data_IF_988134964968
#
_entry.id   IF_988134964968
#
_cell.length_a   1.000
_cell.length_b   1.000
_cell.length_c   1.000
_cell.angle_alpha   90.00
_cell.angle_beta   90.00
_cell.angle_gamma   90.00
#
_symmetry.space_group_name_H-M   'P 1'
#
loop_
_entity.id
_entity.type
_entity.pdbx_description
1 polymer ?
#
# COMPACT_ATOMS: atom_id res chain seq x y z
N UNK A 1 -1.38 -25.97 -14.06
CA UNK A 1 -1.60 -25.62 -13.83
C UNK A 1 -1.19 -25.54 -13.76
N UNK A 2 -1.72 -25.21 -13.25
CA UNK A 2 -0.69 -24.70 -13.85
C UNK A 2 -0.32 -24.45 -13.53
N UNK A 3 -0.56 -24.63 -13.58
CA UNK A 3 0.02 -23.79 -13.97
C UNK A 3 0.59 -24.08 -13.71
N UNK A 4 1.21 -23.94 -13.45
CA UNK A 4 1.43 -23.85 -13.53
C UNK A 4 2.58 -23.11 -13.32
N UNK A 5 2.80 -23.26 -13.21
CA UNK A 5 2.83 -23.43 -14.01
C UNK A 5 3.26 -22.91 -13.56
N UNK A 6 3.86 -23.57 -13.66
CA UNK A 6 4.13 -23.11 -13.62
C UNK A 6 4.83 -22.78 -13.40
N UNK A 7 5.12 -22.83 -13.64
CA UNK A 7 5.27 -22.76 -13.50
C UNK A 7 6.36 -22.23 -13.49
N UNK A 8 6.55 -22.29 -13.70
CA UNK A 8 7.98 -21.89 -13.69
C UNK A 8 8.06 -21.09 -12.99
N UNK A 9 7.93 -21.23 -13.23
CA UNK A 9 8.21 -20.73 -13.22
C UNK A 9 8.59 -20.96 -12.95
N UNK A 10 9.23 -21.07 -12.98
CA UNK A 10 9.47 -21.32 -12.63
C UNK A 10 10.21 -21.40 -12.70
N UNK A 11 10.56 -21.67 -12.22
CA UNK A 11 11.56 -21.51 -12.39
C UNK A 11 12.29 -20.78 -10.85
N UNK A 12 12.70 -21.39 -10.07
CA UNK A 12 13.05 -21.12 -8.71
C UNK A 12 12.35 -19.93 -8.00
N UNK A 13 12.93 -18.50 -8.72
CA UNK A 13 12.05 -17.83 -7.77
C UNK A 13 11.11 -17.63 -7.33
N UNK A 14 9.91 -18.23 -8.18
CA UNK A 14 8.68 -17.95 -7.62
C UNK A 14 8.42 -18.26 -5.91
N UNK A 15 9.15 -19.45 -5.44
CA UNK A 15 9.18 -19.75 -4.42
C UNK A 15 9.81 -18.69 -3.02
N UNK A 16 11.08 -18.27 -4.02
CA UNK A 16 10.89 -16.86 -3.15
C UNK A 16 10.25 -15.77 -2.88
N UNK A 17 9.22 -15.71 -4.36
CA UNK A 17 8.97 -14.77 -4.30
C UNK A 17 7.26 -14.40 -3.30
N UNK A 18 7.39 -15.77 -2.95
CA UNK A 18 6.20 -15.93 -2.54
C UNK A 18 6.50 -16.16 -0.82
N UNK A 19 7.48 -16.20 -0.21
CA UNK A 19 7.71 -16.18 1.09
C UNK A 19 8.81 -14.84 1.43
N UNK A 20 8.90 -14.14 0.52
CA UNK A 20 9.54 -12.80 0.77
C UNK A 20 9.06 -11.62 1.29
N UNK A 21 9.65 -11.16 2.30
CA UNK A 21 8.65 -10.38 2.74
C UNK A 21 9.19 -8.69 1.67
N UNK A 22 8.05 -8.34 0.90
CA UNK A 22 8.55 -7.26 0.04
C UNK A 22 7.07 -6.29 0.36
N UNK A 23 7.59 -5.07 -0.02
CA UNK A 23 6.94 -3.54 0.12
C UNK A 23 5.62 -4.22 -1.43
N UNK A 24 4.32 -3.70 -0.95
CA UNK A 24 3.29 -3.65 -2.16
C UNK A 24 2.25 -2.72 -1.57
N UNK A 25 1.74 -2.21 -3.30
CA UNK A 25 0.84 -0.81 -3.25
C UNK A 25 -0.39 -1.85 -3.35
N UNK A 26 -1.12 -1.57 -2.34
CA UNK A 26 -2.25 -1.55 -2.36
C UNK A 26 -3.40 -0.56 -2.71
N UNK A 27 -4.48 -1.04 -3.64
CA UNK A 27 -5.42 -0.13 -4.06
C UNK A 27 -6.83 -0.25 -3.41
N UNK A 28 -7.29 0.50 -3.23
CA UNK A 28 -8.81 0.60 -1.69
C UNK A 28 -9.52 1.52 -2.43
N UNK A 29 -10.79 2.01 -1.67
CA UNK A 29 -11.93 2.68 -2.40
C UNK A 29 -10.95 4.29 -1.83
N UNK A 30 -11.51 5.17 -2.34
CA UNK A 30 -10.71 6.27 -2.19
C UNK A 30 -11.61 6.95 -0.72
N UNK A 31 -10.30 7.63 -0.40
CA UNK A 31 -11.13 8.23 0.88
C UNK A 31 -11.07 7.04 2.30
N UNK A 32 -11.08 5.98 2.05
CA UNK A 32 -10.55 5.42 2.67
C UNK A 32 -9.82 4.53 3.30
N UNK A 33 -8.38 4.77 3.04
CA UNK A 33 -6.94 4.72 2.75
C UNK A 33 -6.35 4.59 4.60
N UNK A 34 -6.78 5.80 5.43
CA UNK A 34 -6.50 5.27 6.81
C UNK A 34 -7.65 4.36 7.21
N UNK A 35 -8.72 3.84 6.85
CA UNK A 35 -9.28 2.97 7.68
C UNK A 35 -8.76 1.80 7.13
N UNK A 36 -8.18 1.97 6.30
CA UNK A 36 -7.77 0.65 5.85
C UNK A 36 -5.84 0.18 6.38
N UNK A 37 -5.55 1.25 6.58
CA UNK A 37 -4.22 1.34 6.89
C UNK A 37 -3.97 0.93 8.69
N UNK A 38 -5.20 1.37 9.34
CA UNK A 38 -5.73 0.95 10.49
C UNK A 38 -5.87 -0.22 10.76
N UNK A 39 -6.78 -1.10 9.97
CA UNK A 39 -7.42 -2.12 9.80
C UNK A 39 -5.76 -3.27 9.63
N UNK A 40 -4.79 -2.82 8.79
CA UNK A 40 -3.79 -3.66 8.35
C UNK A 40 -2.97 -3.41 10.11
N UNK A 41 -2.86 -2.26 10.78
CA UNK A 41 -2.15 -2.15 11.44
C UNK A 41 -2.71 -3.13 13.06
N UNK A 42 -4.18 -3.31 13.10
CA UNK A 42 -4.59 -4.37 14.05
C UNK A 42 -4.25 -5.73 13.39
N UNK A 43 -4.14 -5.82 12.19
CA UNK A 43 -4.12 -7.08 11.89
C UNK A 43 -2.63 -7.55 11.85
N UNK A 44 -1.52 -6.37 12.36
CA UNK A 44 0.09 -7.17 12.73
C UNK A 44 0.41 -6.75 11.33
N UNK A 45 0.09 -6.35 10.32
CA UNK A 45 0.75 -6.20 9.05
C UNK A 45 1.43 -4.59 9.05
N UNK A 46 2.59 -4.82 8.79
CA UNK A 46 3.10 -3.62 9.05
C UNK A 46 2.62 -3.04 7.44
N UNK A 47 2.79 -1.23 7.77
CA UNK A 47 2.09 -0.52 6.39
C UNK A 47 2.64 0.48 6.68
N UNK A 48 2.50 1.26 5.73
CA UNK A 48 2.52 2.70 5.42
C UNK A 48 1.95 3.58 4.40
N UNK A 49 1.16 4.61 4.85
CA UNK A 49 0.28 5.55 4.55
C UNK A 49 0.74 6.46 4.63
N UNK A 50 1.80 7.32 3.40
CA UNK A 50 1.82 8.48 2.97
C UNK A 50 0.79 9.45 2.99
N UNK A 51 0.80 10.71 4.19
CA UNK A 51 -0.05 11.58 4.30
C UNK A 51 0.75 12.76 4.63
N UNK A 52 -0.28 13.92 3.88
CA UNK A 52 0.57 15.20 3.36
C UNK A 52 -0.18 16.05 4.23
N UNK A 53 0.02 17.14 5.09
CA UNK A 53 -0.80 18.39 5.34
C UNK A 53 -1.11 19.32 4.38
N UNK A 54 -2.71 19.42 4.71
CA UNK A 54 -3.09 21.05 3.73
C UNK A 54 -3.70 21.69 4.42
N UNK A 55 -3.79 23.18 4.05
CA UNK A 55 -4.75 23.52 4.43
C UNK A 55 -5.89 23.83 3.85
N UNK A 56 -6.85 23.25 4.46
CA UNK A 56 -8.65 23.65 3.74
C UNK A 56 -9.29 24.37 4.20
N UNK A 57 -9.85 25.65 3.48
CA UNK A 57 -10.14 26.28 3.77
C UNK A 57 -11.89 26.06 3.47
N UNK A 58 -12.60 26.39 4.99
CA UNK A 58 -14.24 25.97 4.84
C UNK A 58 -14.69 27.34 5.25
N UNK A 59 -15.23 27.93 3.94
CA UNK A 59 -16.10 29.00 4.00
C UNK A 59 -15.45 30.34 4.87
N UNK A 60 -15.10 30.65 6.05
CA UNK A 60 -14.72 31.57 6.45
C UNK A 60 -13.96 31.32 7.80
N UNK A 61 -13.36 30.22 7.16
CA UNK A 61 -12.17 29.49 8.11
C UNK A 61 -10.95 27.93 7.57
N UNK A 62 -9.89 28.27 8.01
CA UNK A 62 -9.14 27.12 7.60
C UNK A 62 -8.82 26.19 8.40
N UNK A 63 -8.41 24.90 8.49
CA UNK A 63 -7.92 23.81 8.88
C UNK A 63 -7.18 23.11 8.61
N UNK A 64 -6.54 22.65 9.31
CA UNK A 64 -4.96 21.73 8.16
C UNK A 64 -5.85 20.38 8.96
N UNK A 65 -5.77 19.58 7.53
CA UNK A 65 -5.76 18.13 7.42
C UNK A 65 -5.11 17.01 6.90
N UNK A 66 -5.00 16.24 7.10
CA UNK A 66 -3.67 15.00 6.30
C UNK A 66 -4.43 14.35 5.32
N UNK A 67 -3.75 14.24 4.50
CA UNK A 67 -4.62 13.91 2.83
C UNK A 67 -3.74 12.62 2.43
N UNK A 68 -4.05 11.53 1.85
CA UNK A 68 -3.48 10.59 1.16
C UNK A 68 -2.52 10.94 0.08
N UNK A 69 -1.34 10.70 -0.01
CA UNK A 69 -0.45 11.25 -1.06
C UNK A 69 -0.55 10.44 -2.23
N UNK A 70 -1.04 9.39 -2.20
CA UNK A 70 -1.51 8.83 -3.22
C UNK A 70 -2.94 8.31 -3.14
N UNK A 71 -4.25 9.16 -3.55
CA UNK A 71 -5.66 8.64 -3.26
C UNK A 71 -5.46 7.66 -3.28
N UNK A 72 -5.94 6.52 -2.70
CA UNK A 72 -6.64 5.26 -3.23
C UNK A 72 -5.48 3.91 -2.93
N UNK A 73 -3.99 4.55 -2.10
CA UNK A 73 -3.23 3.98 -2.60
C UNK A 73 -2.70 3.82 -0.57
N UNK A 74 -2.65 2.27 -0.35
CA UNK A 74 -1.84 2.26 1.06
C UNK A 74 -0.75 1.37 0.55
N UNK A 75 0.35 1.29 1.33
CA UNK A 75 1.73 0.27 0.98
C UNK A 75 1.99 -0.77 2.31
N UNK A 76 1.79 -1.48 2.08
CA UNK A 76 2.08 -2.93 2.97
C UNK A 76 3.18 -3.83 2.52
N UNK A 77 3.97 -3.98 3.76
CA UNK A 77 5.08 -5.24 3.84
C UNK A 77 4.39 -6.64 4.37
N UNK A 78 4.74 -7.47 3.27
CA UNK A 78 4.18 -9.06 3.45
C UNK A 78 5.01 -9.54 2.73
N UNK A 79 4.95 -11.28 3.06
CA UNK A 79 5.24 -12.37 1.68
C UNK A 79 3.87 -12.38 1.14
N UNK A 80 3.88 -12.61 -0.20
CA UNK A 80 2.92 -12.95 -1.10
C UNK A 80 1.92 -14.26 -1.15
N UNK A 81 2.60 -15.45 0.11
CA UNK A 81 1.57 -16.11 0.85
C UNK A 81 0.33 -15.88 1.77
N UNK A 82 0.96 -14.33 2.29
CA UNK A 82 0.08 -13.80 3.54
C UNK A 82 -1.07 -12.18 2.69
N UNK A 83 -1.32 -12.77 1.39
CA UNK A 83 -1.80 -11.75 0.63
C UNK A 83 -3.18 -11.90 0.99
N UNK A 84 -3.93 -12.91 1.58
CA UNK A 84 -5.05 -13.04 1.36
C UNK A 84 -5.91 -11.99 2.83
N UNK A 85 -4.76 -12.52 3.50
CA UNK A 85 -4.95 -11.59 5.31
C UNK A 85 -4.85 -9.20 4.41
N UNK A 86 -4.52 -9.63 3.63
CA UNK A 86 -4.83 -7.89 3.07
C UNK A 86 -5.93 -8.20 2.24
N UNK A 87 -6.57 -9.35 1.83
CA UNK A 87 -7.66 -8.87 0.49
C UNK A 87 -8.73 -8.99 1.14
N UNK A 88 -8.59 -9.45 2.47
CA UNK A 88 -10.22 -9.63 3.41
C UNK A 88 -10.26 -8.45 4.16
N UNK A 89 -9.65 -7.39 3.97
CA UNK A 89 -9.86 -6.12 4.37
C UNK A 89 -10.91 -5.37 4.09
N UNK A 90 -11.69 -4.92 4.33
CA UNK A 90 -13.05 -3.75 3.87
C UNK A 90 -12.61 -2.75 3.37
N UNK A 91 -13.01 -2.27 1.90
CA UNK A 91 -12.28 -1.57 1.50
C UNK A 91 -11.18 -1.33 0.54
N UNK A 92 -10.45 -3.06 0.52
CA UNK A 92 -9.73 -2.96 -0.40
C UNK A 92 -10.09 -4.00 -1.47
N UNK A 93 -9.19 -3.05 -2.71
CA UNK A 93 -9.64 -3.49 -3.80
C UNK A 93 -8.71 -5.06 -4.50
N UNK A 94 -7.33 -4.28 -4.39
CA UNK A 94 -6.39 -5.61 -5.31
C UNK A 94 -4.96 -5.05 -4.64
N UNK A 95 -4.22 -5.75 -4.78
CA UNK A 95 -2.92 -5.71 -4.67
C UNK A 95 -1.80 -4.91 -6.05
N UNK A 96 -1.49 -3.76 -6.16
CA UNK A 96 -1.28 -3.48 -7.58
C UNK A 96 -0.57 -4.61 -8.23
N UNK A 97 -1.14 -4.61 -9.58
CA UNK A 97 -0.11 -5.85 -10.41
C UNK A 97 -0.22 -5.45 -11.54
N UNK A 98 1.33 -6.00 -12.47
CA UNK A 98 1.62 -5.59 -13.69
C UNK A 98 2.01 -7.13 -13.90
N UNK A 99 0.69 -7.08 -15.39
CA UNK A 99 0.80 -8.20 -16.25
C UNK A 99 0.15 -9.51 -14.90
N UNK A 100 -0.48 -9.52 -14.47
CA UNK A 100 -0.86 -10.34 -13.32
C UNK A 100 -0.64 -10.86 -12.41
N UNK A 101 1.00 -10.06 -11.99
CA UNK A 101 1.43 -10.59 -10.79
C UNK A 101 1.85 -9.25 -9.90
N UNK A 102 1.68 -9.58 -8.73
CA UNK A 102 2.16 -8.83 -7.75
C UNK A 102 2.90 -7.85 -7.73
N UNK A 103 3.04 -6.73 -8.23
CA UNK A 103 4.68 -5.92 -8.32
C UNK A 103 5.18 -5.18 -7.35
N UNK A 104 6.15 -5.76 -6.68
CA UNK A 104 6.86 -5.37 -5.27
C UNK A 104 7.55 -4.00 -5.52
N UNK A 105 7.67 -3.53 -4.53
CA UNK A 105 8.54 -1.95 -4.63
C UNK A 105 9.82 -1.49 -3.57
N UNK A 106 10.54 -1.84 -4.04
CA UNK A 106 12.13 -1.29 -3.73
C UNK A 106 11.95 -0.63 -2.61
N UNK A 107 13.04 -1.08 -1.05
CA UNK A 107 12.68 -0.45 0.11
C UNK A 107 12.79 1.09 -0.47
N UNK A 108 14.08 1.42 -0.74
CA UNK A 108 14.75 2.46 -1.13
C UNK A 108 13.11 3.43 -1.55
N UNK A 109 12.75 3.31 -2.14
CA UNK A 109 11.70 4.11 -2.28
C UNK A 109 10.31 4.28 -1.69
N UNK A 110 10.24 3.05 -0.58
CA UNK A 110 9.32 3.73 0.38
C UNK A 110 10.21 4.41 1.72
N UNK A 111 11.62 4.11 1.68
CA UNK A 111 12.11 5.02 2.57
C UNK A 111 12.02 6.41 1.99
N UNK A 112 12.13 6.77 0.74
CA UNK A 112 12.06 8.27 0.36
C UNK A 112 10.98 8.82 0.32
N UNK A 113 10.15 8.14 0.25
CA UNK A 113 8.74 8.50 0.70
C UNK A 113 8.25 9.17 2.05
N UNK A 114 8.72 8.29 2.94
CA UNK A 114 8.67 8.63 4.66
C UNK A 114 9.76 9.67 4.91
N UNK A 115 10.65 10.07 4.09
CA UNK A 115 11.31 11.24 4.16
C UNK A 115 10.88 12.25 3.24
N UNK A 116 10.26 12.35 2.22
CA UNK A 116 9.41 13.49 1.70
C UNK A 116 8.24 13.90 2.05
N UNK A 117 7.62 13.04 2.87
CA UNK A 117 6.41 13.68 3.35
C UNK A 117 6.77 14.33 4.60
N UNK A 118 7.81 13.82 5.27
CA UNK A 118 7.65 14.66 6.96
C UNK A 118 7.87 16.28 6.70
N UNK A 119 6.82 16.49 7.49
CA UNK A 119 6.97 18.23 7.60
C UNK A 119 6.12 18.57 6.74
N UNK A 120 5.97 18.36 5.45
CA UNK A 120 5.78 19.11 4.08
C UNK A 120 4.32 19.38 4.32
N UNK A 121 3.71 20.87 3.86
CA UNK A 121 2.44 21.06 3.94
C UNK A 121 1.96 21.98 2.79
N UNK A 122 1.29 21.37 2.01
CA UNK A 122 0.25 21.95 1.16
C UNK A 122 -0.97 22.62 1.18
N UNK A 123 -1.55 24.16 -0.08
CA UNK A 123 -1.91 24.42 -0.01
C UNK A 123 -3.25 24.08 -0.69
N UNK A 124 -4.77 23.92 -0.46
CA UNK A 124 -5.73 22.58 -1.17
C UNK A 124 -6.31 24.04 -1.56
#
# INVERSE_FOLDING_TARGET
MECLSAVPEMLGAPADDFRAMKWYAVYTCVRHEKRVAEQMEQRQLPSFLPLYRALHRWKDRQKEVELALFPGYVFVHLALRDRLRVLEIPSVVHLVSFQGKPTPLPQFEIEKLRQGVTGRVRME
#
